data_IF_975355839646
#
_entry.id   IF_975355839646
#
_cell.length_a   1.000
_cell.length_b   1.000
_cell.length_c   1.000
_cell.angle_alpha   90.00
_cell.angle_beta   90.00
_cell.angle_gamma   90.00
#
_symmetry.space_group_name_H-M   'P 1'
#
loop_
_entity.id
_entity.type
_entity.pdbx_description
1 polymer ?
#
# COMPACT_ATOMS: atom_id res chain seq x y z
N UNK A 1 58.67 -35.84 26.11
CA UNK A 1 58.68 -35.23 25.03
C UNK A 1 58.57 -33.64 24.75
N UNK A 2 59.77 -33.19 24.47
CA UNK A 2 60.04 -31.48 24.67
C UNK A 2 59.05 -30.75 24.31
N UNK A 3 58.63 -29.70 24.66
CA UNK A 3 57.77 -28.66 23.92
C UNK A 3 58.90 -28.21 22.45
N UNK A 4 58.20 -27.69 21.55
CA UNK A 4 58.33 -27.16 19.80
C UNK A 4 59.12 -25.89 20.58
N UNK A 5 59.80 -25.54 19.71
CA UNK A 5 60.69 -23.85 20.09
C UNK A 5 60.51 -22.83 18.78
N UNK A 6 59.97 -22.09 19.12
CA UNK A 6 59.29 -20.90 18.29
C UNK A 6 59.76 -20.52 17.13
N UNK A 7 60.70 -21.22 16.16
CA UNK A 7 61.10 -20.12 15.36
C UNK A 7 61.07 -21.28 13.55
N UNK A 8 60.42 -22.12 13.74
CA UNK A 8 60.07 -23.03 13.16
C UNK A 8 58.80 -22.42 11.82
N UNK A 9 59.20 -21.70 10.80
CA UNK A 9 58.35 -21.51 9.68
C UNK A 9 58.90 -22.34 8.56
N UNK A 10 58.56 -22.90 7.41
CA UNK A 10 56.49 -22.64 7.27
C UNK A 10 56.19 -23.86 6.52
N UNK A 11 55.24 -24.07 6.14
CA UNK A 11 54.50 -24.03 4.51
C UNK A 11 53.29 -24.83 4.34
N UNK A 12 53.22 -23.56 3.21
CA UNK A 12 51.54 -23.18 3.09
C UNK A 12 50.83 -24.38 2.29
N UNK A 13 49.77 -24.91 3.24
CA UNK A 13 48.74 -25.89 2.45
C UNK A 13 47.94 -24.84 2.01
N UNK A 14 47.92 -24.93 0.72
CA UNK A 14 46.95 -24.84 -0.48
C UNK A 14 45.47 -25.60 -0.14
N UNK A 15 44.49 -25.66 0.36
CA UNK A 15 42.88 -26.47 0.44
C UNK A 15 42.64 -26.58 -1.33
N UNK A 16 43.29 -28.06 -1.81
CA UNK A 16 42.96 -28.41 -2.37
C UNK A 16 41.06 -28.47 -2.57
N UNK A 17 41.36 -28.71 -3.89
CA UNK A 17 39.66 -28.18 -5.16
C UNK A 17 38.89 -29.94 -4.56
N UNK A 18 38.25 -29.89 -3.92
CA UNK A 18 37.40 -31.28 -3.95
C UNK A 18 36.00 -31.10 -4.90
N UNK A 19 36.39 -31.55 -5.95
CA UNK A 19 35.11 -31.73 -7.15
C UNK A 19 34.22 -33.18 -6.70
N UNK A 20 33.76 -32.87 -5.96
CA UNK A 20 32.46 -34.21 -6.06
C UNK A 20 31.87 -35.10 -5.19
N UNK A 21 30.49 -34.35 -4.93
CA UNK A 21 29.66 -35.02 -5.29
C UNK A 21 28.25 -34.25 -3.87
N UNK A 22 27.63 -34.19 -5.32
CA UNK A 22 26.14 -33.80 -4.58
C UNK A 22 24.92 -34.82 -4.28
N UNK A 23 24.37 -34.77 -3.44
CA UNK A 23 23.25 -35.17 -2.60
C UNK A 23 22.52 -34.07 -1.70
N UNK A 24 21.59 -33.49 -2.69
CA UNK A 24 20.39 -33.98 -2.37
C UNK A 24 19.99 -32.71 -0.99
N UNK A 25 19.81 -31.92 -0.65
CA UNK A 25 18.55 -30.99 -0.26
C UNK A 25 18.10 -29.45 -1.17
N UNK A 26 17.86 -30.06 -2.37
CA UNK A 26 16.59 -29.17 -3.27
C UNK A 26 15.28 -29.25 -2.28
N UNK A 27 15.49 -28.17 -1.46
CA UNK A 27 14.28 -27.44 -1.31
C UNK A 27 13.87 -26.62 -2.61
N UNK A 28 12.59 -27.29 -3.11
CA UNK A 28 12.38 -26.74 -4.17
C UNK A 28 11.80 -24.96 -3.84
N UNK A 29 12.89 -24.16 -4.23
CA UNK A 29 12.34 -22.70 -4.50
C UNK A 29 11.72 -22.96 -5.88
N UNK A 30 10.96 -23.24 -6.04
CA UNK A 30 9.94 -22.61 -7.16
C UNK A 30 10.42 -21.17 -7.51
N UNK A 31 10.62 -21.49 -8.43
CA UNK A 31 11.90 -20.07 -8.93
C UNK A 31 11.06 -19.06 -9.11
N UNK A 32 11.56 -18.56 -7.94
CA UNK A 32 10.91 -17.15 -7.56
C UNK A 32 11.31 -15.98 -8.28
N UNK A 33 10.91 -15.52 -9.27
CA UNK A 33 11.40 -14.41 -10.19
C UNK A 33 11.69 -13.57 -9.26
N UNK A 34 12.80 -12.48 -8.70
CA UNK A 34 13.71 -11.46 -7.85
C UNK A 34 12.66 -10.24 -8.68
N UNK A 35 11.69 -10.03 -8.16
CA UNK A 35 11.13 -9.12 -8.63
C UNK A 35 11.62 -7.90 -7.97
N UNK A 36 12.32 -7.31 -9.44
CA UNK A 36 12.75 -6.09 -9.39
C UNK A 36 11.71 -4.58 -9.05
N UNK A 37 12.64 -3.52 -9.02
CA UNK A 37 11.45 -2.13 -8.87
C UNK A 37 11.22 -2.04 -9.89
N UNK A 38 11.28 -2.56 -10.79
CA UNK A 38 9.97 -2.63 -11.90
C UNK A 38 8.99 -3.11 -12.36
N UNK A 39 8.60 -4.20 -11.15
CA UNK A 39 7.63 -5.10 -11.00
C UNK A 39 6.60 -4.49 -10.51
N UNK A 40 7.51 -3.52 -9.71
CA UNK A 40 6.52 -2.38 -8.74
C UNK A 40 6.02 -1.66 -9.42
N UNK A 41 6.83 -1.07 -9.89
CA UNK A 41 6.24 0.52 -11.20
C UNK A 41 5.02 -0.26 -11.93
N UNK A 42 5.04 -1.58 -12.47
CA UNK A 42 3.92 -2.13 -14.03
C UNK A 42 2.71 -2.41 -12.68
N UNK A 43 2.78 -2.93 -11.42
CA UNK A 43 1.99 -3.19 -10.65
C UNK A 43 0.97 -2.11 -10.23
N UNK A 44 1.77 -0.67 -9.92
CA UNK A 44 1.17 0.81 -9.85
C UNK A 44 0.14 1.24 -10.58
N UNK A 45 1.26 0.83 -12.21
CA UNK A 45 0.59 1.42 -12.62
C UNK A 45 -0.55 0.61 -13.95
N UNK A 46 -0.19 -0.74 -13.63
CA UNK A 46 -1.19 -1.13 -13.69
C UNK A 46 -2.82 -0.99 -13.18
N UNK A 47 -2.63 -0.99 -11.72
CA UNK A 47 -3.68 -0.51 -10.60
C UNK A 47 -4.51 0.78 -10.89
N UNK A 48 -3.55 1.56 -11.37
CA UNK A 48 -4.15 3.30 -11.62
C UNK A 48 -5.09 2.86 -12.93
N UNK A 49 -4.63 2.03 -13.91
CA UNK A 49 -4.70 1.75 -15.31
C UNK A 49 -6.29 1.37 -14.84
N UNK A 50 -6.21 0.15 -14.30
CA UNK A 50 -7.55 -0.63 -13.64
C UNK A 50 -8.43 0.25 -13.22
N UNK A 51 -8.57 1.20 -12.49
CA UNK A 51 -9.12 1.85 -11.10
C UNK A 51 -9.92 3.06 -12.15
N UNK A 52 -9.33 3.51 -12.98
CA UNK A 52 -9.61 4.71 -13.78
C UNK A 52 -10.66 3.55 -14.97
N UNK A 53 -9.81 3.06 -15.87
CA UNK A 53 -10.53 1.79 -16.78
C UNK A 53 -11.71 1.15 -16.54
N UNK A 54 -12.02 0.62 -14.86
CA UNK A 54 -13.15 0.41 -14.59
C UNK A 54 -14.66 1.35 -15.23
N UNK A 55 -14.07 2.54 -13.99
CA UNK A 55 -15.11 3.36 -14.03
C UNK A 55 -15.08 4.33 -15.86
N UNK A 56 -14.38 4.47 -16.41
CA UNK A 56 -14.62 4.73 -17.72
C UNK A 56 -15.44 3.82 -18.44
N UNK A 57 -15.31 2.47 -18.19
CA UNK A 57 -16.05 1.35 -19.11
C UNK A 57 -17.64 0.79 -18.54
N UNK A 58 -17.83 1.35 -17.07
CA UNK A 58 -18.70 0.84 -16.55
C UNK A 58 -19.82 2.12 -16.38
N UNK A 59 -19.37 3.18 -16.51
CA UNK A 59 -20.09 4.14 -16.44
C UNK A 59 -19.54 5.11 -15.16
N UNK A 60 -20.11 6.31 -15.15
CA UNK A 60 -19.00 7.22 -13.92
C UNK A 60 -20.24 7.58 -12.76
N UNK A 61 -21.26 7.76 -12.90
CA UNK A 61 -22.50 7.21 -12.07
C UNK A 61 -23.17 6.53 -12.24
N UNK A 62 -23.12 5.56 -12.58
CA UNK A 62 -23.98 3.58 -12.72
C UNK A 62 -23.75 3.33 -11.66
N UNK A 63 -24.82 2.47 -11.16
CA UNK A 63 -24.56 1.79 -9.96
C UNK A 63 -23.26 0.37 -11.03
N UNK A 64 -23.03 0.75 -11.92
CA UNK A 64 -21.79 -0.59 -12.17
C UNK A 64 -20.25 0.05 -12.06
N UNK A 65 -20.66 1.41 -11.96
CA UNK A 65 -19.09 1.90 -11.90
C UNK A 65 -18.89 2.70 -10.17
N UNK A 66 -20.13 2.39 -9.44
CA UNK A 66 -19.98 2.45 -8.42
C UNK A 66 -19.22 1.74 -7.24
N UNK A 67 -20.18 0.25 -7.88
CA UNK A 67 -20.25 -1.14 -7.53
C UNK A 67 -18.06 -1.73 -7.68
N UNK A 68 -18.55 -1.29 -9.11
CA UNK A 68 -16.92 -1.87 -9.59
C UNK A 68 -15.62 -1.42 -9.40
N UNK A 69 -15.87 0.04 -8.74
CA UNK A 69 -14.55 0.80 -8.35
C UNK A 69 -14.66 0.36 -6.63
N UNK A 70 -15.60 0.23 -5.97
CA UNK A 70 -15.77 -0.18 -4.91
C UNK A 70 -14.96 -2.00 -4.73
N UNK A 71 -15.33 -2.59 -5.65
CA UNK A 71 -14.84 -4.16 -5.41
C UNK A 71 -13.84 -4.16 -5.88
N UNK A 72 -12.95 -3.13 -6.69
CA UNK A 72 -11.26 -3.24 -7.35
C UNK A 72 -10.97 -2.62 -6.50
N UNK A 73 -11.13 -1.73 -5.19
CA UNK A 73 -10.99 -0.93 -4.60
C UNK A 73 -10.27 -2.13 -3.29
N UNK A 74 -11.55 -2.71 -2.95
CA UNK A 74 -11.06 -3.81 -1.92
C UNK A 74 -10.61 -4.78 -2.44
N UNK A 75 -10.45 -5.40 -3.39
CA UNK A 75 -9.24 -6.23 -4.22
C UNK A 75 -8.06 -5.91 -4.18
N UNK A 76 -7.69 -4.46 -4.40
CA UNK A 76 -6.31 -3.92 -4.39
C UNK A 76 -5.85 -3.76 -2.75
N UNK A 77 -7.08 -3.77 -2.37
CA UNK A 77 -6.31 -3.44 -0.40
C UNK A 77 -6.14 -4.85 -0.22
N UNK A 78 -7.09 -5.61 -0.64
CA UNK A 78 -6.41 -7.18 0.20
C UNK A 78 -5.05 -7.99 -0.35
N UNK A 79 -4.85 -7.30 -1.67
CA UNK A 79 -3.40 -7.20 -2.30
C UNK A 79 -2.43 -7.07 -1.33
N UNK A 80 -3.00 -5.48 -1.17
CA UNK A 80 -1.97 -4.93 -0.19
C UNK A 80 -1.28 -5.49 1.46
N UNK A 81 -2.86 -5.99 1.91
CA UNK A 81 -3.38 -6.78 3.41
C UNK A 81 -1.98 -7.76 2.78
N UNK A 82 -2.33 -8.92 2.25
CA UNK A 82 -1.83 -10.24 2.18
C UNK A 82 -0.31 -9.70 1.45
N UNK A 83 0.07 -8.50 0.45
CA UNK A 83 1.41 -8.59 0.21
C UNK A 83 2.21 -7.75 1.03
N UNK A 84 1.90 -7.16 2.49
CA UNK A 84 2.13 -6.25 2.94
C UNK A 84 3.86 -6.41 2.97
N UNK A 85 4.72 -5.37 2.50
CA UNK A 85 6.01 -5.20 2.18
C UNK A 85 6.65 -4.92 3.83
N UNK A 86 6.40 -4.19 4.64
CA UNK A 86 6.99 -4.04 5.89
C UNK A 86 6.71 -5.20 7.01
N UNK A 87 7.86 -6.20 6.96
CA UNK A 87 7.86 -7.44 7.69
C UNK A 87 8.05 -7.02 9.05
N UNK A 88 7.29 -6.67 9.76
CA UNK A 88 7.74 -7.32 11.44
C UNK A 88 8.00 -8.33 11.66
N UNK A 89 8.03 -8.65 12.90
CA UNK A 89 8.43 -9.84 13.56
C UNK A 89 6.63 -10.34 13.55
N UNK A 90 6.43 -11.69 13.07
CA UNK A 90 5.30 -12.43 13.02
C UNK A 90 4.29 -12.22 13.51
N UNK A 91 3.93 -11.83 14.87
CA UNK A 91 3.21 -10.81 15.22
C UNK A 91 2.66 -9.81 15.29
N UNK A 92 3.40 -8.86 15.18
CA UNK A 92 3.24 -7.51 14.84
C UNK A 92 2.65 -7.31 13.39
N UNK A 93 3.11 -8.23 12.53
CA UNK A 93 2.71 -7.99 10.78
C UNK A 93 1.33 -8.68 10.88
N UNK A 94 1.02 -9.51 11.47
CA UNK A 94 -0.57 -10.13 11.56
C UNK A 94 -1.26 -9.04 12.46
N UNK A 95 -1.10 -8.30 13.54
CA UNK A 95 -1.91 -7.47 14.16
C UNK A 95 -1.67 -6.00 12.71
N UNK A 96 -0.82 -5.97 12.33
CA UNK A 96 -1.23 -4.63 11.51
C UNK A 96 -2.17 -5.17 10.08
N UNK A 97 -1.86 -6.57 9.81
CA UNK A 97 -2.80 -7.05 8.91
C UNK A 97 -4.39 -7.00 9.21
N UNK A 98 -4.35 -7.60 10.61
CA UNK A 98 -5.70 -7.16 11.00
C UNK A 98 -6.96 -6.40 11.12
N UNK A 99 -6.04 -5.32 11.83
CA UNK A 99 -6.28 -3.88 12.17
C UNK A 99 -6.44 -3.22 10.75
N UNK A 100 -5.62 -3.32 9.90
CA UNK A 100 -6.05 -2.69 8.57
C UNK A 100 -7.25 -3.33 8.08
N UNK A 101 -7.84 -4.33 7.72
CA UNK A 101 -8.88 -5.31 7.59
C UNK A 101 -9.75 -4.75 8.33
N UNK A 102 -9.84 -4.33 9.55
CA UNK A 102 -10.71 -3.99 10.54
C UNK A 102 -11.03 -2.50 10.01
N UNK A 103 -10.23 -1.48 9.95
CA UNK A 103 -10.20 -0.11 9.22
C UNK A 103 -11.37 -0.21 8.12
N UNK A 104 -10.55 -1.02 6.92
CA UNK A 104 -11.34 -1.40 5.91
C UNK A 104 -12.81 -1.33 5.91
N UNK A 105 -13.11 -2.37 6.42
CA UNK A 105 -14.26 -2.94 6.74
C UNK A 105 -15.47 -1.94 7.27
N UNK A 106 -15.33 -1.23 8.73
CA UNK A 106 -15.61 -0.32 9.06
C UNK A 106 -15.98 0.91 8.28
N UNK A 107 -15.05 1.02 7.17
CA UNK A 107 -14.78 2.29 6.30
C UNK A 107 -15.65 1.90 4.95
N UNK A 108 -15.62 0.74 4.39
CA UNK A 108 -16.10 0.13 3.56
C UNK A 108 -17.83 -0.10 3.89
N UNK A 109 -18.59 -0.48 5.48
CA UNK A 109 -19.90 -0.18 5.85
C UNK A 109 -20.18 1.14 5.57
N UNK A 110 -19.59 2.06 6.13
CA UNK A 110 -19.81 3.27 6.61
C UNK A 110 -20.05 4.08 5.13
N UNK A 111 -19.37 3.98 3.84
CA UNK A 111 -19.61 4.29 2.57
C UNK A 111 -20.53 3.67 2.02
N UNK A 112 -21.49 2.64 2.66
CA UNK A 112 -22.22 1.71 2.16
C UNK A 112 -23.78 2.50 2.35
N UNK A 113 -23.79 3.72 3.59
CA UNK A 113 -24.87 4.02 3.85
C UNK A 113 -25.12 4.92 3.22
N UNK A 114 -27.04 5.40 3.03
CA UNK A 114 -26.57 6.90 2.26
C UNK A 114 -26.85 6.79 1.03
N UNK A 115 -27.26 7.75 0.36
CA UNK A 115 -27.15 8.22 -1.49
C UNK A 115 -25.50 8.49 -1.32
N UNK A 116 -25.07 8.30 -2.77
CA UNK A 116 -24.11 8.11 -3.46
C UNK A 116 -24.10 9.84 -4.17
N UNK A 117 -22.54 10.54 -4.01
CA UNK A 117 -22.39 12.05 -4.20
C UNK A 117 -23.79 13.60 -4.45
N UNK A 118 -23.97 13.13 -2.20
CA UNK A 118 -24.55 14.38 -1.85
C UNK A 118 -23.39 15.18 -1.39
N UNK A 119 -24.03 16.50 -1.73
CA UNK A 119 -23.64 17.33 -0.24
C UNK A 119 -23.17 16.68 1.19
N UNK A 120 -24.29 16.18 1.28
CA UNK A 120 -24.27 15.66 2.63
C UNK A 120 -23.30 14.36 3.14
N UNK A 121 -23.09 13.55 1.85
CA UNK A 121 -22.51 12.59 2.03
C UNK A 121 -20.80 12.73 1.65
N UNK A 122 -20.77 13.72 0.82
CA UNK A 122 -19.12 14.65 0.98
C UNK A 122 -18.94 15.21 2.74
N UNK A 123 -19.57 15.66 2.99
CA UNK A 123 -19.40 16.19 4.69
C UNK A 123 -19.38 15.29 5.68
N UNK A 124 -20.02 14.25 5.72
CA UNK A 124 -20.24 13.15 5.99
C UNK A 124 -19.15 12.01 6.32
N UNK A 125 -18.60 12.37 4.82
CA UNK A 125 -17.28 11.08 4.72
C UNK A 125 -16.15 11.89 5.28
N UNK A 126 -16.12 13.43 5.20
CA UNK A 126 -14.85 14.11 5.47
C UNK A 126 -14.67 14.04 7.09
N UNK A 127 -15.88 14.05 7.70
CA UNK A 127 -16.14 13.96 9.24
C UNK A 127 -15.49 12.75 9.53
N UNK A 128 -15.98 11.65 9.53
CA UNK A 128 -15.94 10.70 9.00
C UNK A 128 -14.51 10.34 9.07
N UNK A 129 -13.80 10.88 8.10
CA UNK A 129 -12.26 10.58 7.77
C UNK A 129 -11.45 10.87 9.20
N UNK A 130 -11.52 11.95 9.46
CA UNK A 130 -11.47 13.01 10.55
C UNK A 130 -11.46 11.58 12.22
N UNK A 131 -11.96 11.58 11.93
CA UNK A 131 -12.38 10.53 13.11
C UNK A 131 -11.72 9.47 13.38
N UNK A 132 -11.78 9.02 11.82
CA UNK A 132 -10.96 7.37 11.80
C UNK A 132 -9.34 7.71 11.74
N UNK A 133 -9.03 8.78 11.78
CA UNK A 133 -7.78 8.68 11.48
C UNK A 133 -7.26 8.91 13.07
N UNK A 134 -7.99 9.94 14.00
CA UNK A 134 -7.84 9.78 15.18
C UNK A 134 -7.77 8.72 16.20
N UNK A 135 -9.04 8.06 15.72
CA UNK A 135 -8.98 6.91 16.36
C UNK A 135 -8.04 5.48 15.99
N UNK A 136 -7.38 5.55 14.55
CA UNK A 136 -6.45 5.02 14.33
C UNK A 136 -5.09 5.27 14.70
N UNK A 137 -5.22 6.05 14.96
CA UNK A 137 -3.65 6.54 15.56
C UNK A 137 -4.25 6.72 17.53
N UNK A 138 -4.98 6.97 18.10
CA UNK A 138 -5.31 6.22 19.97
C UNK A 138 -5.15 5.12 19.98
N UNK A 139 -5.84 3.96 19.12
CA UNK A 139 -5.88 2.54 19.03
C UNK A 139 -4.24 2.06 18.93
N UNK A 140 -3.42 2.90 17.82
CA UNK A 140 -1.75 1.94 17.56
C UNK A 140 -0.69 2.59 19.09
N UNK A 141 -1.68 3.87 19.55
CA UNK A 141 -0.81 4.19 20.66
C UNK A 141 -1.32 3.50 22.09
N UNK A 142 -2.67 2.98 21.60
CA UNK A 142 -3.18 2.55 23.14
C UNK A 142 -2.40 1.00 23.52
N UNK A 143 -2.35 0.45 22.02
CA UNK A 143 -1.83 -1.25 22.03
C UNK A 143 -0.22 -0.58 22.12
N UNK A 144 0.48 0.31 22.14
CA UNK A 144 2.17 0.10 22.18
C UNK A 144 2.00 0.23 24.23
N UNK A 145 0.99 1.12 24.51
CA UNK A 145 1.09 1.38 26.15
C UNK A 145 0.55 0.05 26.60
N UNK A 146 0.20 -0.78 25.90
CA UNK A 146 -0.39 -2.21 26.83
C UNK A 146 0.25 -3.28 27.24
N UNK A 147 2.04 -2.85 25.93
CA UNK A 147 2.58 -3.99 25.80
C UNK A 147 3.83 -3.75 27.10
N UNK A 148 4.13 -5.03 27.29
CA UNK A 148 4.84 -5.08 29.21
C UNK A 148 6.44 -5.14 28.49
N UNK A 149 6.65 -5.61 27.10
CA UNK A 149 8.45 -5.72 26.93
C UNK A 149 8.27 -4.34 25.52
N UNK A 150 9.17 -3.34 25.58
CA UNK A 150 8.84 -2.29 24.72
C UNK A 150 10.47 -2.27 23.48
N UNK A 151 11.06 -3.13 23.52
CA UNK A 151 11.70 -3.60 22.15
C UNK A 151 10.98 -3.38 20.94
N UNK A 152 11.65 -2.48 19.81
CA UNK A 152 11.75 -1.73 18.42
C UNK A 152 10.00 -1.72 18.59
N UNK A 153 9.77 -0.32 19.38
CA UNK A 153 8.34 0.70 19.58
C UNK A 153 7.58 0.92 18.24
N UNK A 154 8.54 1.80 17.95
CA UNK A 154 8.83 3.06 16.99
C UNK A 154 8.26 1.97 15.51
N UNK A 155 9.00 1.02 15.08
CA UNK A 155 8.97 0.45 13.43
C UNK A 155 7.83 -0.45 13.64
N UNK A 156 7.29 -1.10 14.63
CA UNK A 156 6.23 -1.48 14.75
C UNK A 156 4.72 -0.60 14.75
N UNK A 157 5.06 0.62 15.62
CA UNK A 157 4.06 0.98 15.49
C UNK A 157 3.74 2.27 13.98
N UNK A 158 4.69 1.96 13.30
CA UNK A 158 4.76 2.52 12.10
C UNK A 158 3.86 1.91 10.79
N UNK A 159 4.88 0.89 11.05
CA UNK A 159 4.00 -0.19 10.12
C UNK A 159 2.58 -0.49 10.35
N UNK A 160 2.11 -0.63 11.10
CA UNK A 160 0.36 -0.97 11.73
C UNK A 160 0.07 0.44 11.25
N UNK A 161 0.47 1.39 11.76
CA UNK A 161 0.11 2.44 11.14
C UNK A 161 -0.65 2.96 9.79
N UNK A 162 0.76 2.69 8.94
CA UNK A 162 0.97 2.61 7.78
C UNK A 162 -0.28 1.87 6.90
N UNK A 163 -0.49 0.75 7.46
CA UNK A 163 -1.33 -0.33 7.21
C UNK A 163 -2.61 0.10 6.46
N UNK A 164 -2.73 0.54 7.92
CA UNK A 164 -4.77 1.23 8.65
C UNK A 164 -4.88 2.37 7.73
N UNK A 165 -3.63 3.31 7.84
CA UNK A 165 -4.19 4.62 6.81
C UNK A 165 -4.27 4.32 5.52
N UNK A 166 -2.99 3.26 5.12
CA UNK A 166 -3.52 2.98 3.47
C UNK A 166 -4.93 2.01 3.20
N UNK A 167 -5.10 1.12 4.25
CA UNK A 167 -6.41 0.68 3.65
C UNK A 167 -7.36 1.97 4.38
N UNK A 168 -7.75 2.63 4.70
CA UNK A 168 -8.36 3.46 4.59
C UNK A 168 -8.42 4.54 3.68
N UNK A 169 -7.11 4.62 2.98
CA UNK A 169 -7.27 5.33 2.02
C UNK A 169 -7.88 4.56 0.10
N UNK A 170 -8.15 3.57 0.77
CA UNK A 170 -8.40 2.38 -0.45
C UNK A 170 -9.51 2.43 -0.73
N UNK A 171 -10.47 2.99 0.09
CA UNK A 171 -11.99 3.10 0.30
C UNK A 171 -12.45 4.10 -0.35
N UNK A 172 -11.67 5.25 -0.22
CA UNK A 172 -11.44 6.88 -0.73
C UNK A 172 -11.66 6.77 -2.48
N UNK A 173 -11.61 5.63 -3.01
CA UNK A 173 -11.77 5.18 -4.60
C UNK A 173 -13.18 4.93 -4.64
N UNK A 174 -14.33 4.79 -3.93
CA UNK A 174 -15.32 5.16 -4.07
C UNK A 174 -15.83 5.94 -4.36
N UNK A 175 -15.20 7.55 -4.48
CA UNK A 175 -15.29 8.63 -4.65
C UNK A 175 -14.68 9.13 -6.17
N UNK A 176 -14.00 7.89 -6.90
CA UNK A 176 -13.67 8.42 -8.27
C UNK A 176 -14.67 8.51 -9.58
N UNK A 177 -15.47 7.95 -9.51
CA UNK A 177 -16.64 7.81 -10.20
C UNK A 177 -17.35 9.55 -10.28
N UNK A 178 -17.80 9.72 -9.08
CA UNK A 178 -18.39 11.05 -9.05
C UNK A 178 -16.79 12.13 -9.59
N UNK A 179 -15.79 12.30 -9.25
CA UNK A 179 -14.19 12.71 -9.98
C UNK A 179 -14.44 13.08 -11.32
N UNK A 180 -14.36 11.27 -11.99
CA UNK A 180 -14.81 11.40 -13.30
C UNK A 180 -15.82 12.11 -13.92
N UNK A 181 -17.04 12.15 -13.40
CA UNK A 181 -17.95 12.58 -13.97
C UNK A 181 -17.96 14.56 -13.54
N UNK A 182 -17.53 15.20 -12.95
CA UNK A 182 -17.13 16.59 -12.49
C UNK A 182 -16.22 16.56 -13.77
N UNK A 183 -14.92 16.21 -13.71
CA UNK A 183 -14.05 16.40 -15.08
C UNK A 183 -14.65 16.35 -15.92
N UNK A 184 -15.46 15.77 -16.63
CA UNK A 184 -15.62 15.54 -18.16
C UNK A 184 -16.99 16.17 -18.28
N UNK A 185 -17.75 16.81 -17.65
CA UNK A 185 -18.49 18.37 -17.66
C UNK A 185 -17.77 19.33 -18.72
N UNK A 186 -18.28 20.27 -19.30
CA UNK A 186 -17.71 21.69 -20.08
C UNK A 186 -16.46 22.43 -18.65
N UNK A 187 -17.06 22.46 -17.38
CA UNK A 187 -16.69 23.36 -16.60
C UNK A 187 -15.17 22.62 -16.14
N UNK A 188 -15.17 21.69 -16.15
CA UNK A 188 -13.44 21.13 -16.27
C UNK A 188 -12.89 21.70 -17.27
N UNK A 189 -12.71 22.06 -18.09
CA UNK A 189 -12.27 22.79 -18.80
C UNK A 189 -11.57 24.62 -18.40
N UNK A 190 -11.62 24.80 -17.36
CA UNK A 190 -11.48 25.79 -16.64
C UNK A 190 -10.10 25.98 -16.02
N UNK A 191 -9.91 27.01 -15.97
CA UNK A 191 -8.45 26.67 -14.68
C UNK A 191 -8.37 25.78 -13.41
N UNK A 192 -9.52 25.85 -12.60
CA UNK A 192 -9.79 25.12 -11.60
C UNK A 192 -9.54 23.02 -12.24
N UNK A 193 -10.39 22.85 -13.46
CA UNK A 193 -10.31 21.84 -13.38
C UNK A 193 -8.93 21.02 -13.67
N UNK A 194 -8.00 22.28 -14.67
CA UNK A 194 -6.44 21.65 -14.80
C UNK A 194 -5.88 21.53 -13.71
N UNK A 195 -5.65 22.59 -12.46
CA UNK A 195 -5.37 22.38 -11.60
C UNK A 195 -5.71 21.42 -11.11
N UNK A 196 -6.67 20.93 -10.87
CA UNK A 196 -6.84 19.42 -9.92
C UNK A 196 -6.44 18.42 -10.68
N UNK A 197 -6.51 18.40 -12.32
CA UNK A 197 -5.43 17.64 -12.94
C UNK A 197 -4.04 17.22 -12.64
N UNK A 198 -3.35 18.34 -12.94
CA UNK A 198 -2.24 18.92 -12.89
C UNK A 198 -1.58 18.20 -11.54
N UNK A 199 -2.06 18.68 -10.30
CA UNK A 199 -2.32 18.05 -8.86
C UNK A 199 -1.90 16.10 -8.86
N UNK A 200 -3.12 15.83 -9.44
CA UNK A 200 -3.26 14.62 -9.40
C UNK A 200 -2.41 13.97 -10.30
N UNK A 201 -2.10 14.41 -11.12
CA UNK A 201 -0.45 13.60 -11.74
C UNK A 201 0.31 13.63 -10.90
N UNK A 202 0.82 14.97 -10.50
CA UNK A 202 1.69 14.78 -9.90
C UNK A 202 1.82 14.20 -8.89
N UNK A 203 1.29 13.91 -8.10
CA UNK A 203 1.12 13.25 -6.69
C UNK A 203 1.61 11.60 -7.01
N UNK A 204 0.74 11.62 -8.67
CA UNK A 204 0.56 9.57 -8.52
C UNK A 204 2.35 9.61 -9.10
N UNK A 205 3.11 10.29 -9.42
CA UNK A 205 4.28 10.80 -10.15
C UNK A 205 5.28 10.23 -8.63
N UNK A 206 5.18 11.61 -8.21
CA UNK A 206 5.63 11.27 -6.50
C UNK A 206 5.60 10.30 -5.87
N UNK A 207 4.08 9.96 -5.91
CA UNK A 207 4.61 8.00 -5.57
C UNK A 207 4.75 7.12 -5.59
N UNK A 208 5.12 7.42 -7.17
CA UNK A 208 5.80 6.23 -7.69
C UNK A 208 7.23 6.13 -7.71
N UNK A 209 7.49 7.72 -7.22
CA UNK A 209 9.41 7.72 -7.03
C UNK A 209 9.14 7.37 -5.51
N UNK A 210 8.27 7.60 -4.71
CA UNK A 210 8.44 7.23 -3.49
C UNK A 210 8.30 5.52 -3.25
N UNK A 211 7.45 5.13 -3.89
CA UNK A 211 7.36 3.44 -4.20
C UNK A 211 8.46 2.95 -4.15
N UNK A 212 9.28 3.12 -5.46
CA UNK A 212 10.94 2.72 -5.81
C UNK A 212 12.01 3.32 -4.88
N UNK A 213 11.81 3.84 -4.32
CA UNK A 213 12.53 4.33 -2.98
C UNK A 213 12.30 3.59 -1.56
N UNK A 214 11.21 3.37 -1.43
CA UNK A 214 11.16 2.33 -0.19
C UNK A 214 11.48 0.96 -0.49
N UNK A 215 11.09 0.60 -2.28
CA UNK A 215 11.22 -1.20 -2.40
C UNK A 215 12.98 -1.18 -2.51
N UNK A 216 14.08 -0.40 -2.58
CA UNK A 216 15.09 0.05 -2.35
C UNK A 216 15.90 -0.83 -0.95
N UNK A 217 15.18 0.29 -0.18
CA UNK A 217 15.50 -0.19 1.45
C UNK A 217 15.11 -1.29 1.87
N UNK A 218 14.39 -2.02 1.11
CA UNK A 218 13.97 -3.44 1.61
C UNK A 218 15.31 -4.67 1.58
N UNK A 219 15.70 -4.54 2.41
CA UNK A 219 17.06 -6.05 2.75
C UNK A 219 16.16 -7.45 2.17
N UNK A 220 15.38 -7.94 3.02
CA UNK A 220 14.65 -8.94 2.95
C UNK A 220 13.22 -9.06 2.37
N UNK A 221 12.53 -8.71 1.12
CA UNK A 221 11.40 -8.49 0.82
C UNK A 221 10.86 -10.23 0.84
N UNK A 222 9.06 -9.66 1.23
CA UNK A 222 8.77 -11.27 1.04
C UNK A 222 8.50 -11.57 -0.25
N UNK A 223 7.91 -13.18 -0.70
CA UNK A 223 7.71 -13.20 -2.34
C UNK A 223 6.48 -12.65 -2.73
N UNK A 224 5.61 -11.95 -1.97
CA UNK A 224 4.29 -11.02 -2.35
C UNK A 224 4.52 -9.59 -1.80
N UNK A 225 6.19 -9.57 -1.59
CA UNK A 225 6.10 -7.92 -1.04
C UNK A 225 5.74 -6.81 -2.04
N UNK A 226 6.42 -7.28 -3.48
CA UNK A 226 6.62 -6.29 -4.75
C UNK A 226 4.73 -6.01 -4.98
N UNK A 227 3.76 -6.74 -4.96
CA UNK A 227 2.72 -6.16 -5.19
C UNK A 227 1.92 -5.77 -4.03
N UNK A 228 2.49 -5.36 -3.08
CA UNK A 228 2.28 -5.03 -1.50
C UNK A 228 2.73 -3.23 -1.74
N UNK A 229 4.12 -3.36 -1.83
CA UNK A 229 4.67 -1.98 -2.21
C UNK A 229 3.83 -1.05 -3.49
N UNK A 230 3.61 -2.02 -4.35
CA UNK A 230 2.85 -1.37 -5.72
C UNK A 230 1.32 -0.62 -5.56
N UNK A 231 0.75 -1.44 -4.77
CA UNK A 231 -0.81 -1.13 -4.06
C UNK A 231 -0.26 0.17 -3.03
N UNK A 232 0.30 0.24 -1.95
CA UNK A 232 0.47 1.07 -1.27
C UNK A 232 0.34 2.66 -1.79
N UNK A 233 1.36 2.89 -2.38
CA UNK A 233 0.89 4.43 -3.54
C UNK A 233 -0.51 4.46 -3.73
N UNK A 234 -1.00 3.36 -4.35
CA UNK A 234 -2.22 3.73 -5.11
C UNK A 234 -3.71 3.79 -4.21
N UNK A 235 -3.10 3.17 -3.29
CA UNK A 235 -4.13 3.33 -2.04
C UNK A 235 -4.44 4.52 -0.89
N UNK A 236 -3.10 4.62 -1.28
CA UNK A 236 -2.51 6.49 -0.47
C UNK A 236 -3.46 7.66 -1.41
N UNK A 237 -3.39 7.53 -2.38
CA UNK A 237 -3.99 8.35 -3.97
C UNK A 237 -5.42 8.39 -3.56
N UNK A 238 -5.63 7.13 -2.91
CA UNK A 238 -7.23 7.46 -3.18
C UNK A 238 -8.03 8.73 -1.93
N UNK A 239 -7.20 9.26 -0.99
CA UNK A 239 -7.26 10.18 -0.69
C UNK A 239 -6.92 11.65 -1.13
N UNK A 240 -6.68 11.75 -2.08
CA UNK A 240 -6.32 12.65 -3.58
C UNK A 240 -7.65 12.72 -4.32
N UNK A 241 -8.13 11.21 -4.79
CA UNK A 241 -9.38 11.42 -5.26
C UNK A 241 -10.49 12.22 -4.52
N UNK A 242 -10.43 11.48 -2.91
CA UNK A 242 -11.67 12.23 -2.30
C UNK A 242 -11.60 13.82 -2.22
N UNK A 243 -10.26 14.06 -1.79
CA UNK A 243 -10.24 15.61 -1.81
C UNK A 243 -10.16 16.29 -3.23
N UNK A 244 -9.64 15.81 -4.27
CA UNK A 244 -10.35 16.31 -6.03
C UNK A 244 -11.59 15.85 -6.22
N UNK A 245 -12.17 14.85 -5.57
CA UNK A 245 -13.75 15.02 -5.94
C UNK A 245 -14.30 16.26 -4.98
N UNK A 246 -14.14 16.02 -3.97
CA UNK A 246 -14.35 17.34 -2.97
C UNK A 246 -14.53 18.48 -3.90
N UNK A 247 -13.32 18.97 -4.46
CA UNK A 247 -13.24 20.22 -5.01
C UNK A 247 -14.06 20.43 -6.14
N UNK A 248 -14.04 19.89 -6.91
CA UNK A 248 -14.71 19.13 -8.39
C UNK A 248 -16.02 19.34 -8.19
N UNK A 249 -17.14 19.19 -7.46
CA UNK A 249 -18.42 18.90 -6.42
C UNK A 249 -18.76 20.44 -6.05
N UNK A 250 -17.97 20.91 -5.44
CA UNK A 250 -18.38 22.10 -4.70
C UNK A 250 -17.53 23.83 -6.13
N UNK A 251 -16.73 23.31 -6.81
CA UNK A 251 -16.12 24.54 -7.59
C UNK A 251 -16.50 24.07 -9.05
N UNK A 252 -16.91 23.19 -9.42
CA UNK A 252 -17.04 23.23 -11.27
C UNK A 252 -18.64 22.67 -11.38
#
# INVERSE_FOLDING_TARGET
>A
MGKPRSWEKPQKQKPQRDDGTARGASGRQLGMTKHGEFTVVIAQLAAYALMFGIVYSLGMETPGGIVGSGMLAASACMVMIVGWPFAGDSRQSVFGRVFSAVVFLVAAIFALQGEFYTDATFRRWALFLVVAFAAIVVVSFLRQMLRKVRSHLIASMSAGLTAAVTALGSTCWVFLPALMNDMSSKQADSAIGWAVFIVLAAAAVLLLVASTSWWKELEHPAPFAWMGMGMLPVMLFGYLVFVAACVTHWML
#
